data_IF_327193454284
#
_entry.id   IF_327193454284
#
_cell.length_a   1.000
_cell.length_b   1.000
_cell.length_c   1.000
_cell.angle_alpha   90.00
_cell.angle_beta   90.00
_cell.angle_gamma   90.00
#
_symmetry.space_group_name_H-M   'P 1'
#
loop_
_entity.id
_entity.type
_entity.pdbx_description
1 polymer ?
#
# COMPACT_ATOMS: atom_id res chain seq x y z
N UNK A 1 18.89 -15.52 0.50
CA UNK A 1 20.28 -14.61 1.00
C UNK A 1 21.02 -13.93 -0.81
N UNK A 2 21.71 -15.17 -0.76
CA UNK A 2 21.70 -14.46 -2.11
C UNK A 2 21.32 -13.88 -3.19
N UNK A 3 19.89 -14.81 -3.65
CA UNK A 3 18.94 -14.94 -4.52
C UNK A 3 17.84 -13.71 -3.97
N UNK A 4 17.63 -13.35 -2.83
CA UNK A 4 16.70 -11.81 -2.61
C UNK A 4 17.86 -10.92 -2.73
N UNK A 5 19.07 -10.95 -2.56
CA UNK A 5 19.77 -9.75 -2.87
C UNK A 5 19.95 -9.37 -4.55
N UNK A 6 19.36 -10.27 -4.95
CA UNK A 6 20.14 -10.24 -6.65
C UNK A 6 18.58 -9.57 -7.39
N UNK A 7 17.83 -10.03 -7.05
CA UNK A 7 16.61 -9.70 -7.36
C UNK A 7 16.10 -8.05 -7.27
N UNK A 8 16.57 -7.83 -5.67
CA UNK A 8 16.45 -6.54 -5.13
C UNK A 8 17.40 -6.08 -6.15
N UNK A 9 18.41 -6.06 -6.63
CA UNK A 9 19.39 -5.44 -7.61
C UNK A 9 19.30 -5.26 -8.67
N UNK A 10 18.53 -6.11 -8.91
CA UNK A 10 17.74 -6.23 -10.73
C UNK A 10 16.58 -5.51 -10.60
N UNK A 11 15.93 -5.45 -9.51
CA UNK A 11 14.82 -4.94 -9.71
C UNK A 11 14.77 -3.18 -9.91
N UNK A 12 16.18 -3.05 -8.85
CA UNK A 12 16.20 -1.50 -8.35
C UNK A 12 17.16 -0.81 -9.87
N UNK A 13 17.37 -1.83 -10.28
CA UNK A 13 18.53 -1.24 -12.08
C UNK A 13 17.09 -1.14 -12.80
N UNK A 14 15.97 -2.40 -12.95
CA UNK A 14 14.98 -1.81 -13.94
C UNK A 14 14.45 -0.38 -13.67
N UNK A 15 13.89 0.06 -12.19
CA UNK A 15 13.44 0.81 -11.80
C UNK A 15 13.88 2.14 -12.09
N UNK A 16 15.10 2.33 -12.06
CA UNK A 16 16.34 3.09 -12.47
C UNK A 16 16.45 3.78 -14.07
N UNK A 17 16.58 2.07 -14.98
CA UNK A 17 16.86 2.79 -15.99
C UNK A 17 15.49 3.23 -16.70
N UNK A 18 14.16 2.35 -16.63
CA UNK A 18 13.00 2.97 -16.64
C UNK A 18 12.83 4.28 -16.46
N UNK A 19 12.98 4.81 -14.81
CA UNK A 19 13.00 6.09 -14.74
C UNK A 19 13.78 7.30 -15.32
N UNK A 20 15.00 7.08 -15.20
CA UNK A 20 16.11 7.53 -15.78
C UNK A 20 15.32 7.82 -17.41
N UNK A 21 14.85 6.88 -18.44
CA UNK A 21 14.46 7.11 -19.79
C UNK A 21 13.56 7.77 -19.88
N UNK A 22 12.42 7.80 -19.19
CA UNK A 22 11.08 8.71 -18.66
C UNK A 22 11.61 9.81 -18.95
N UNK A 23 12.40 10.49 -17.51
CA UNK A 23 12.52 11.48 -17.04
C UNK A 23 12.54 12.09 -18.13
N UNK A 24 14.41 11.44 -19.23
CA UNK A 24 15.31 12.36 -20.72
C UNK A 24 14.41 12.69 -21.37
N UNK A 25 12.80 12.02 -21.56
CA UNK A 25 11.84 12.26 -22.66
C UNK A 25 10.62 13.26 -22.04
N UNK A 26 10.90 13.87 -20.95
CA UNK A 26 9.77 14.83 -20.07
C UNK A 26 8.92 13.90 -19.87
N UNK A 27 8.74 12.97 -19.57
CA UNK A 27 7.24 11.98 -19.23
C UNK A 27 7.19 11.75 -18.37
N UNK A 28 7.57 12.68 -17.04
CA UNK A 28 6.86 12.92 -15.53
C UNK A 28 5.92 13.60 -15.70
N UNK A 29 4.86 12.78 -14.74
CA UNK A 29 3.32 13.42 -14.35
C UNK A 29 3.74 14.48 -13.42
N UNK A 30 3.29 15.87 -13.40
CA UNK A 30 3.72 16.91 -13.09
C UNK A 30 3.00 17.34 -11.92
N UNK A 31 3.72 18.28 -10.60
CA UNK A 31 3.93 18.57 -9.60
C UNK A 31 2.60 18.19 -8.56
N UNK A 32 1.41 18.53 -9.36
CA UNK A 32 0.06 18.63 -9.04
C UNK A 32 -0.93 17.29 -9.17
N UNK A 33 -0.12 15.94 -9.26
CA UNK A 33 -0.69 15.29 -8.67
C UNK A 33 -0.78 14.53 -7.31
N UNK A 34 -1.47 13.59 -6.50
CA UNK A 34 -1.22 12.72 -5.56
C UNK A 34 -0.36 11.72 -5.89
N UNK A 35 0.85 11.57 -4.98
CA UNK A 35 1.75 10.35 -5.06
C UNK A 35 0.88 9.36 -3.31
N UNK A 36 0.85 7.99 -3.80
CA UNK A 36 0.37 7.05 -2.77
C UNK A 36 1.28 6.07 -3.26
N UNK A 37 2.33 5.80 -1.50
CA UNK A 37 3.34 4.58 -1.00
C UNK A 37 2.48 4.27 -0.13
N UNK A 38 3.05 2.65 -0.94
CA UNK A 38 2.39 1.78 -0.18
C UNK A 38 3.56 1.04 0.36
N UNK A 39 3.58 0.93 1.95
CA UNK A 39 4.64 -0.21 2.65
C UNK A 39 3.36 -1.12 3.23
N UNK A 40 4.29 -2.12 3.98
CA UNK A 40 3.89 -3.08 4.79
C UNK A 40 4.50 -3.39 6.02
N UNK A 41 5.52 -4.02 6.13
CA UNK A 41 6.60 -4.31 7.30
C UNK A 41 7.47 -3.63 7.42
N UNK A 42 7.62 -2.53 8.42
CA UNK A 42 9.12 -1.87 8.65
C UNK A 42 9.76 -3.11 9.71
N UNK A 43 11.04 -3.82 9.22
CA UNK A 43 11.82 -4.66 10.59
C UNK A 43 12.79 -4.76 9.85
N UNK A 44 13.66 -5.43 10.61
CA UNK A 44 15.16 -5.85 10.12
C UNK A 44 15.16 -7.62 10.04
N UNK A 45 14.13 -7.97 9.87
CA UNK A 45 14.22 -9.52 9.99
C UNK A 45 14.63 -10.37 8.72
N UNK A 46 15.43 -11.14 9.02
CA UNK A 46 16.33 -11.17 7.24
C UNK A 46 15.44 -12.45 6.91
N UNK A 47 15.42 -12.27 5.48
CA UNK A 47 13.93 -13.34 4.75
C UNK A 47 13.06 -13.02 4.76
N UNK A 48 12.47 -11.75 4.91
CA UNK A 48 10.83 -11.61 5.57
C UNK A 48 10.99 -10.64 4.08
N UNK A 49 9.70 -11.21 3.04
CA UNK A 49 9.45 -10.49 1.98
C UNK A 49 8.61 -9.50 2.34
N UNK A 50 8.43 -8.34 1.87
CA UNK A 50 7.81 -6.96 2.09
C UNK A 50 8.01 -6.24 3.28
N UNK A 51 9.26 -6.62 3.66
CA UNK A 51 9.47 -5.83 4.43
C UNK A 51 10.95 -4.80 4.18
N UNK A 52 10.36 -3.78 4.82
CA UNK A 52 11.42 -2.29 4.92
C UNK A 52 12.28 -2.18 5.69
N UNK A 53 13.51 -2.11 5.71
CA UNK A 53 14.62 -2.26 6.85
C UNK A 53 14.04 -0.84 7.05
N UNK A 54 14.05 -0.71 9.12
CA UNK A 54 14.33 0.59 9.48
C UNK A 54 14.98 1.82 9.17
N UNK A 55 15.85 1.61 8.69
CA UNK A 55 16.80 2.92 8.59
C UNK A 55 17.01 2.82 7.02
N UNK A 56 16.27 2.04 5.78
CA UNK A 56 15.88 2.50 4.74
C UNK A 56 14.34 3.42 4.96
N UNK A 57 13.58 2.76 5.83
CA UNK A 57 12.55 3.76 5.92
C UNK A 57 12.39 5.11 6.32
N UNK A 58 13.56 5.44 7.38
CA UNK A 58 14.18 6.92 7.71
C UNK A 58 14.68 7.27 6.84
N UNK A 59 15.77 6.78 5.73
CA UNK A 59 16.02 7.31 4.63
C UNK A 59 15.00 7.57 3.82
N UNK A 60 14.24 7.01 3.75
CA UNK A 60 12.81 7.85 2.35
C UNK A 60 12.45 8.35 3.22
N UNK A 61 11.72 8.74 4.34
CA UNK A 61 11.32 9.74 4.92
C UNK A 61 12.13 11.32 5.01
N UNK A 62 13.26 11.11 4.98
CA UNK A 62 14.25 11.99 4.66
C UNK A 62 14.39 12.73 3.66
N UNK A 63 14.20 11.40 2.87
CA UNK A 63 14.32 12.17 1.14
C UNK A 63 12.84 12.70 0.94
N UNK A 64 11.89 12.72 1.23
CA UNK A 64 10.77 13.38 0.90
C UNK A 64 10.81 14.67 1.42
N UNK A 65 11.11 15.02 3.04
CA UNK A 65 11.46 16.78 3.40
C UNK A 65 12.50 17.06 2.16
N UNK A 66 13.70 16.90 2.26
CA UNK A 66 14.78 17.40 1.21
C UNK A 66 14.15 17.42 -0.44
N UNK A 67 13.41 16.70 -0.69
CA UNK A 67 12.70 17.10 -2.03
C UNK A 67 11.29 17.74 -2.01
N UNK A 68 11.24 18.31 -0.68
CA UNK A 68 9.89 19.38 -0.96
C UNK A 68 8.80 18.78 -1.11
N UNK A 69 8.98 17.45 -0.87
CA UNK A 69 7.06 16.73 -0.77
C UNK A 69 6.32 17.16 0.40
N UNK A 70 4.78 17.39 0.26
CA UNK A 70 4.12 17.53 0.96
C UNK A 70 3.39 16.26 1.66
N UNK A 71 3.99 15.72 2.99
CA UNK A 71 3.21 14.46 2.97
C UNK A 71 1.57 14.89 3.90
N UNK A 72 1.00 14.33 3.18
CA UNK A 72 -1.00 14.57 3.41
C UNK A 72 -1.15 13.39 4.53
N UNK A 73 -2.46 13.56 5.01
CA UNK A 73 -2.53 12.86 5.81
C UNK A 73 -4.12 12.30 5.29
N UNK A 74 -5.30 11.26 5.27
CA UNK A 74 -6.34 10.71 4.79
C UNK A 74 -7.09 11.88 4.74
N UNK A 75 -7.28 12.57 5.76
CA UNK A 75 -8.70 13.83 5.45
C UNK A 75 -8.36 14.91 4.39
N UNK A 76 -7.41 15.49 4.01
CA UNK A 76 -6.97 16.04 2.50
C UNK A 76 -7.08 15.19 1.62
N UNK A 77 -6.56 13.82 1.28
CA UNK A 77 -7.28 12.74 0.55
C UNK A 77 -8.82 13.06 0.13
N UNK A 78 -9.49 12.99 1.20
CA UNK A 78 -11.40 12.77 1.30
C UNK A 78 -11.56 14.36 0.84
N UNK A 79 -10.94 15.33 1.43
CA UNK A 79 -11.69 16.47 0.91
C UNK A 79 -11.10 17.01 -0.69
N UNK A 80 -10.09 16.31 -1.32
CA UNK A 80 -9.92 16.36 -2.65
C UNK A 80 -10.87 15.57 -3.33
N UNK A 81 -10.97 14.59 -3.33
CA UNK A 81 -11.98 13.64 -4.21
C UNK A 81 -13.41 13.75 -3.59
N UNK A 82 -13.82 14.56 -2.76
CA UNK A 82 -15.06 14.36 -2.33
C UNK A 82 -16.10 15.79 -2.24
N UNK A 83 -14.82 16.61 -2.00
CA UNK A 83 -15.05 18.06 -1.70
C UNK A 83 -14.53 18.58 -2.98
N UNK A 84 -13.60 18.37 -3.65
CA UNK A 84 -12.73 19.48 -4.92
C UNK A 84 -11.67 20.16 -4.70
N UNK A 85 -11.18 20.22 -3.16
CA UNK A 85 -10.67 21.05 -2.69
C UNK A 85 -9.27 20.79 -3.41
N UNK A 86 -8.13 21.69 -3.01
CA UNK A 86 -6.89 21.38 -3.67
C UNK A 86 -6.29 20.70 -2.65
N UNK A 87 -5.00 19.72 -3.56
CA UNK A 87 -3.98 19.39 -2.52
C UNK A 87 -3.08 20.18 -2.69
N UNK A 88 -1.98 20.16 -1.82
CA UNK A 88 -0.98 21.32 -1.90
C UNK A 88 0.45 20.34 -3.47
N UNK A 89 1.28 20.99 -3.74
CA UNK A 89 2.28 20.59 -4.67
C UNK A 89 2.73 19.22 -3.86
N UNK A 90 3.36 18.78 -4.97
CA UNK A 90 4.00 17.21 -4.85
C UNK A 90 2.99 16.38 -2.86
N UNK A 91 1.98 16.47 -3.25
CA UNK A 91 1.46 15.96 -2.07
C UNK A 91 1.68 14.17 -1.95
N UNK A 92 2.09 13.59 -0.92
CA UNK A 92 2.18 12.08 -1.12
C UNK A 92 1.49 11.86 0.27
N UNK A 93 0.67 10.82 0.27
CA UNK A 93 0.17 9.85 1.48
C UNK A 93 0.66 8.63 1.54
N UNK A 94 1.39 8.57 2.84
CA UNK A 94 1.73 7.52 3.32
C UNK A 94 0.99 6.05 3.50
N UNK A 95 0.92 4.85 3.15
CA UNK A 95 -0.04 4.25 3.46
C UNK A 95 0.85 2.73 4.15
N UNK A 96 -0.18 1.96 4.85
CA UNK A 96 1.06 0.80 4.93
C UNK A 96 -0.90 -0.39 4.81
N UNK A 97 -0.17 -1.22 4.30
CA UNK A 97 -1.26 -2.74 4.25
C UNK A 97 -0.85 -3.54 5.60
N UNK A 98 -1.94 -4.39 5.67
CA UNK A 98 -2.03 -6.24 5.83
C UNK A 98 -2.21 -5.56 8.05
N UNK A 99 -1.94 -4.58 8.23
CA UNK A 99 -2.02 -4.50 9.71
C UNK A 99 -0.67 -5.17 10.76
N UNK A 100 0.50 -5.05 10.57
CA UNK A 100 1.75 -5.67 11.13
C UNK A 100 1.84 -4.61 11.90
N UNK A 101 2.43 -5.30 13.65
CA UNK A 101 2.33 -4.84 14.60
C UNK A 101 3.75 -3.59 14.38
N UNK A 102 4.80 -4.17 13.32
CA UNK A 102 5.95 -3.27 13.62
C UNK A 102 5.66 -1.65 13.12
N UNK A 103 4.44 -1.42 12.34
CA UNK A 103 3.66 -0.26 12.26
C UNK A 103 4.00 0.65 13.06
N UNK A 104 3.47 -0.17 14.45
CA UNK A 104 3.68 0.59 16.06
C UNK A 104 4.97 0.82 16.34
N UNK A 105 5.08 -0.77 16.54
CA UNK A 105 6.41 -0.54 16.79
C UNK A 105 7.79 0.05 16.37
N UNK A 106 7.70 0.04 14.83
CA UNK A 106 8.89 0.97 14.15
C UNK A 106 8.61 2.13 13.48
N UNK A 107 7.72 1.72 13.37
CA UNK A 107 7.76 3.02 12.04
C UNK A 107 7.05 4.25 12.43
N UNK A 108 5.62 4.08 13.36
CA UNK A 108 5.36 5.45 13.78
C UNK A 108 6.34 6.07 14.40
N UNK A 109 7.56 5.75 15.41
CA UNK A 109 8.70 6.35 15.53
C UNK A 109 9.36 7.25 14.85
N UNK A 110 9.59 6.51 13.43
CA UNK A 110 10.32 7.11 12.47
C UNK A 110 8.97 8.30 11.98
N UNK A 111 8.02 8.00 11.85
CA UNK A 111 6.90 9.25 11.42
C UNK A 111 6.72 10.57 12.18
N UNK A 112 6.59 10.68 13.64
CA UNK A 112 6.33 11.15 14.19
C UNK A 112 8.12 11.71 14.20
N UNK A 113 8.85 11.61 13.70
CA UNK A 113 10.31 12.32 14.00
C UNK A 113 10.05 13.43 12.83
N UNK A 114 9.52 13.23 11.87
CA UNK A 114 9.00 13.96 10.73
C UNK A 114 7.90 14.52 10.86
N UNK A 115 7.05 14.41 11.94
CA UNK A 115 5.25 15.28 11.65
C UNK A 115 4.63 14.40 10.71
N UNK A 116 4.97 12.95 10.54
CA UNK A 116 4.79 12.71 8.90
C UNK A 116 2.80 11.91 9.21
N UNK A 117 1.73 12.33 8.90
CA UNK A 117 0.66 11.31 9.15
C UNK A 117 0.62 9.97 8.04
N UNK A 118 -0.15 8.72 8.24
CA UNK A 118 0.35 7.89 7.80
C UNK A 118 -1.76 7.41 7.67
N UNK A 119 -1.90 6.38 6.94
CA UNK A 119 -3.06 5.67 7.40
C UNK A 119 -2.35 4.23 7.64
N UNK A 120 -3.09 3.42 7.86
CA UNK A 120 -3.21 1.53 7.94
C UNK A 120 -4.07 1.21 7.88
N UNK A 121 -4.08 0.46 6.72
CA UNK A 121 -5.18 -0.59 6.25
C UNK A 121 -5.30 -2.41 7.13
N UNK A 122 -6.31 -2.44 8.07
CA UNK A 122 -6.41 -3.41 8.45
C UNK A 122 -7.38 -4.36 8.20
N UNK A 123 -6.36 -5.81 7.70
CA UNK A 123 -7.90 -7.16 7.71
C UNK A 123 -7.80 -7.84 8.77
N UNK A 124 -9.44 -7.36 9.36
CA UNK A 124 -9.73 -7.45 10.85
C UNK A 124 -9.75 -8.82 11.25
N UNK A 125 -9.81 -9.61 10.23
CA UNK A 125 -10.05 -11.28 10.57
C UNK A 125 -8.60 -11.45 11.44
N UNK A 126 -7.89 -10.64 11.24
CA UNK A 126 -5.99 -11.11 11.81
C UNK A 126 -5.98 -10.40 12.82
N UNK A 127 -6.88 -8.96 13.75
CA UNK A 127 -6.33 -8.25 14.73
C UNK A 127 -7.01 -9.27 15.76
N UNK A 128 -5.78 -9.77 16.96
CA UNK A 128 -6.36 -10.62 18.29
C UNK A 128 -6.01 -12.02 17.56
N UNK A 129 -5.60 -11.94 16.19
CA UNK A 129 -5.78 -13.84 16.00
C UNK A 129 -4.36 -13.76 15.83
N UNK A 130 -3.86 -14.97 16.58
CA UNK A 130 -2.59 -15.03 16.82
C UNK A 130 -2.06 -16.12 15.54
N UNK A 131 -3.52 -16.44 14.56
CA UNK A 131 -2.36 -16.81 13.09
C UNK A 131 -2.12 -16.35 12.05
N UNK A 132 -0.90 -16.42 11.02
CA UNK A 132 -0.22 -15.83 10.54
C UNK A 132 -1.26 -15.37 8.97
N UNK A 133 -0.66 -14.23 8.52
CA UNK A 133 -1.91 -13.71 7.47
C UNK A 133 -1.52 -15.10 6.46
N UNK A 134 -2.37 -15.44 5.23
CA UNK A 134 -2.39 -16.63 4.59
C UNK A 134 -0.70 -16.60 3.86
N UNK A 135 -0.41 -15.32 3.42
CA UNK A 135 0.71 -15.38 2.80
C UNK A 135 2.44 -15.27 3.54
N UNK A 136 2.08 -15.30 4.84
CA UNK A 136 2.95 -15.61 6.24
C UNK A 136 3.19 -17.06 6.25
N UNK A 137 2.28 -17.73 5.79
CA UNK A 137 1.94 -19.33 6.79
C UNK A 137 3.30 -20.17 6.56
N UNK A 138 4.28 -19.82 5.38
CA UNK A 138 5.47 -20.41 4.98
C UNK A 138 6.32 -19.87 6.01
N UNK A 139 6.39 -18.75 6.05
CA UNK A 139 7.67 -17.72 6.83
C UNK A 139 7.53 -18.29 8.68
N UNK A 140 6.01 -18.24 8.69
CA UNK A 140 5.83 -19.03 10.53
C UNK A 140 6.30 -20.37 10.66
N UNK A 141 6.36 -21.37 9.58
CA UNK A 141 6.92 -22.66 9.60
C UNK A 141 7.92 -22.62 9.46
N UNK A 142 8.55 -21.44 9.42
CA UNK A 142 10.28 -20.82 9.21
C UNK A 142 10.93 -20.56 10.30
N UNK A 143 9.90 -20.33 11.57
CA UNK A 143 9.79 -19.46 12.88
C UNK A 143 10.38 -17.81 12.43
N UNK A 144 9.91 -17.30 11.17
CA UNK A 144 9.70 -15.96 11.26
C UNK A 144 8.33 -15.55 11.38
N UNK A 145 8.19 -14.90 12.57
CA UNK A 145 6.90 -14.71 12.82
C UNK A 145 6.79 -13.24 13.20
N UNK A 146 5.72 -12.90 12.12
CA UNK A 146 5.07 -11.34 11.53
C UNK A 146 3.79 -11.29 12.90
N UNK A 147 3.88 -10.45 14.20
CA UNK A 147 3.11 -10.19 14.74
C UNK A 147 1.49 -9.32 13.78
N UNK A 148 0.57 -9.55 13.76
CA UNK A 148 -0.39 -8.18 13.68
C UNK A 148 -0.61 -7.53 14.69
N UNK A 149 -1.84 -6.35 14.72
CA UNK A 149 -1.86 -5.35 15.83
C UNK A 149 -2.64 -6.02 16.46
N UNK A 150 -3.29 -5.79 17.91
CA UNK A 150 -4.27 -6.12 18.67
C UNK A 150 -5.40 -5.16 18.49
N UNK A 151 -6.81 -5.73 18.04
CA UNK A 151 -7.67 -4.61 18.38
C UNK A 151 -7.32 -3.08 19.65
N UNK A 152 -7.00 -3.90 21.18
CA UNK A 152 -6.37 -2.56 22.06
C UNK A 152 -5.27 -1.80 21.41
N UNK A 153 -4.64 -2.28 20.16
CA UNK A 153 -3.08 -1.12 19.86
C UNK A 153 -3.65 -0.01 18.85
N UNK A 154 -5.67 -0.16 18.32
CA UNK A 154 -5.59 0.73 17.63
C UNK A 154 -5.77 1.93 17.45
N UNK A 155 -6.39 2.81 18.83
CA UNK A 155 -6.11 3.53 19.83
C UNK A 155 -4.47 4.67 20.10
N UNK A 156 -3.65 3.88 20.09
CA UNK A 156 -2.26 3.67 20.30
C UNK A 156 -1.42 4.26 18.80
N UNK A 157 -1.88 3.59 17.50
CA UNK A 157 -1.40 3.84 16.43
C UNK A 157 -2.23 5.42 16.27
N UNK A 158 -3.47 5.44 16.30
CA UNK A 158 -4.13 6.74 15.93
C UNK A 158 -3.58 7.58 16.56
N UNK A 159 -3.64 7.72 18.20
CA UNK A 159 -2.64 8.46 18.52
C UNK A 159 -1.27 9.24 18.28
N UNK A 160 -0.93 8.14 17.98
CA UNK A 160 0.57 8.16 16.75
C UNK A 160 0.56 8.79 15.53
N UNK A 161 -0.79 9.55 15.12
CA UNK A 161 -0.72 9.77 14.16
C UNK A 161 -1.11 9.14 12.47
N UNK A 162 -1.13 7.51 12.71
CA UNK A 162 -1.80 6.66 11.72
C UNK A 162 -3.15 6.33 11.83
N UNK A 163 -3.64 6.71 10.73
CA UNK A 163 -5.60 6.11 10.99
C UNK A 163 -5.43 4.88 10.57
N UNK A 164 -6.43 4.33 10.80
CA UNK A 164 -7.04 3.13 11.01
C UNK A 164 -8.20 2.83 9.66
N UNK A 165 -8.14 2.20 8.91
CA UNK A 165 -8.89 1.84 7.87
C UNK A 165 -8.83 0.67 7.29
N UNK A 166 -9.86 0.21 6.32
CA UNK A 166 -10.08 -0.79 6.09
C UNK A 166 -9.29 -2.04 5.12
N UNK A 167 -9.01 -3.08 5.43
CA UNK A 167 -8.54 -4.16 4.25
C UNK A 167 -9.49 -5.31 4.08
N UNK A 168 -10.65 -5.28 4.19
CA UNK A 168 -11.53 -6.30 4.09
C UNK A 168 -10.99 -7.55 5.76
N UNK A 169 -12.16 -8.62 5.64
CA UNK A 169 -11.91 -9.33 7.26
C UNK A 169 -11.28 -10.42 6.90
N UNK A 170 -11.32 -11.17 5.81
CA UNK A 170 -10.10 -12.77 5.73
C UNK A 170 -8.97 -11.89 4.83
N UNK A 171 -8.80 -11.38 4.11
CA UNK A 171 -7.31 -10.77 3.60
C UNK A 171 -7.20 -11.85 2.15
N UNK A 172 -8.45 -11.77 1.62
CA UNK A 172 -8.47 -12.58 0.26
C UNK A 172 -8.92 -11.56 -0.76
N UNK A 173 -8.16 -12.05 -1.89
CA UNK A 173 -8.75 -10.96 -2.97
C UNK A 173 -9.89 -10.74 -3.65
N UNK A 174 -10.59 -9.71 -3.56
CA UNK A 174 -12.44 -9.89 -3.57
C UNK A 174 -12.67 -10.89 -4.81
N UNK A 175 -11.31 -10.73 -6.15
CA UNK A 175 -12.09 -11.88 -7.42
C UNK A 175 -12.09 -12.97 -7.12
N UNK A 176 -11.76 -13.50 -6.05
CA UNK A 176 -11.40 -14.75 -5.55
C UNK A 176 -12.46 -15.53 -4.74
N UNK A 177 -13.62 -14.32 -4.60
CA UNK A 177 -14.91 -14.48 -3.38
C UNK A 177 -15.96 -14.42 -4.47
N UNK A 178 -17.64 -15.31 -4.04
CA UNK A 178 -18.56 -14.65 -4.64
C UNK A 178 -19.00 -13.27 -3.99
N UNK A 179 -20.28 -12.86 -5.24
CA UNK A 179 -20.55 -11.47 -4.93
C UNK A 179 -20.75 -11.31 -3.44
N UNK A 180 -21.52 -12.18 -2.68
CA UNK A 180 -22.12 -12.36 -1.85
C UNK A 180 -20.92 -12.33 -0.49
N UNK A 181 -20.07 -12.93 -0.96
CA UNK A 181 -19.50 -12.72 0.36
C UNK A 181 -18.26 -12.01 0.35
N UNK A 182 -17.90 -11.23 -0.91
CA UNK A 182 -17.25 -10.04 -1.48
C UNK A 182 -18.04 -8.84 -0.65
N UNK A 183 -19.23 -8.78 -0.65
CA UNK A 183 -20.11 -7.93 -0.18
C UNK A 183 -20.00 -7.97 1.60
N UNK A 184 -20.14 -8.76 2.05
CA UNK A 184 -19.57 -9.65 3.57
C UNK A 184 -18.49 -8.55 3.97
N UNK A 185 -17.23 -9.26 3.16
CA UNK A 185 -16.01 -8.56 3.72
C UNK A 185 -16.10 -7.12 3.33
N UNK A 186 -16.47 -6.23 2.88
CA UNK A 186 -16.68 -4.90 2.68
C UNK A 186 -17.31 -4.52 3.42
N UNK A 187 -18.14 -4.42 3.54
CA UNK A 187 -19.45 -3.82 5.00
C UNK A 187 -19.25 -4.51 5.68
N UNK A 188 -19.05 -5.60 6.28
CA UNK A 188 -18.75 -5.78 8.23
C UNK A 188 -17.39 -5.75 8.23
N UNK A 189 -16.32 -5.48 7.39
CA UNK A 189 -15.03 -5.01 7.57
C UNK A 189 -15.28 -2.92 8.19
N UNK A 190 -15.66 -2.34 7.68
CA UNK A 190 -16.02 -1.49 7.86
C UNK A 190 -16.93 -1.12 9.01
N UNK A 191 -17.92 -1.41 9.65
CA UNK A 191 -18.97 -2.06 10.39
C UNK A 191 -18.47 -1.89 11.53
N UNK A 192 -17.51 -3.14 12.03
CA UNK A 192 -16.63 -3.77 12.94
C UNK A 192 -15.44 -2.13 13.29
N UNK A 193 -14.78 -1.82 12.40
CA UNK A 193 -14.07 -1.18 12.72
C UNK A 193 -15.04 0.48 13.30
N UNK A 194 -15.81 0.59 12.60
CA UNK A 194 -16.66 1.76 13.44
C UNK A 194 -17.20 2.01 15.02
N UNK A 195 -17.35 0.45 14.57
CA UNK A 195 -17.76 0.33 16.20
C UNK A 195 -16.75 0.47 17.33
N UNK A 196 -15.36 -0.05 16.92
CA UNK A 196 -14.20 0.04 17.73
C UNK A 196 -13.69 0.73 17.70
N UNK A 197 -13.64 2.56 16.88
CA UNK A 197 -13.44 3.20 16.66
C UNK A 197 -13.50 4.72 16.98
N UNK A 198 -15.11 4.11 17.30
CA UNK A 198 -15.96 5.06 17.51
C UNK A 198 -15.90 6.63 16.22
N UNK A 199 -15.92 6.58 15.32
CA UNK A 199 -15.56 7.52 13.82
C UNK A 199 -15.93 6.89 12.26
N UNK A 200 -16.49 7.69 11.27
CA UNK A 200 -16.20 6.62 10.19
C UNK A 200 -15.05 6.42 9.81
N UNK A 201 -15.33 5.07 8.77
CA UNK A 201 -13.89 4.22 8.62
C UNK A 201 -14.47 4.88 6.53
N UNK A 202 -13.37 5.18 6.07
CA UNK A 202 -13.79 6.36 5.06
C UNK A 202 -13.35 5.76 4.12
N UNK A 203 -12.08 4.78 3.77
CA UNK A 203 -11.18 4.28 2.89
C UNK A 203 -11.55 3.08 3.31
N UNK A 204 -10.81 2.14 1.78
CA UNK A 204 -10.92 0.79 1.53
C UNK A 204 -9.19 0.65 0.70
N UNK A 205 -8.67 -0.60 0.84
CA UNK A 205 -7.51 -1.13 0.46
C UNK A 205 -7.94 -2.48 -0.13
N UNK A 206 -8.06 -2.71 -1.49
CA UNK A 206 -8.11 -4.04 -2.17
C UNK A 206 -7.32 -5.21 -1.76
N UNK A 207 -7.01 -6.38 -1.28
CA UNK A 207 -6.30 -7.33 -1.35
C UNK A 207 -5.48 -7.25 -2.51
N UNK A 208 -3.86 -7.77 -2.53
CA UNK A 208 -3.60 -7.94 -3.89
C UNK A 208 -3.72 -6.41 -4.71
N UNK A 209 -4.58 -5.92 -4.62
CA UNK A 209 -5.06 -4.67 -5.43
C UNK A 209 -4.44 -4.18 -7.03
N UNK A 210 -4.15 -5.24 -7.43
CA UNK A 210 -3.40 -5.32 -9.25
C UNK A 210 -5.30 -5.84 -9.93
N UNK A 211 -5.27 -5.19 -11.27
CA UNK A 211 -6.95 -5.32 -12.00
C UNK A 211 -7.38 -6.56 -11.66
N UNK A 212 -6.35 -7.47 -11.37
CA UNK A 212 -7.28 -9.38 -11.86
C UNK A 212 -7.13 -9.26 -10.19
N UNK A 213 -7.90 -8.56 -9.20
CA UNK A 213 -7.74 -9.27 -7.84
C UNK A 213 -9.26 -8.47 -8.07
N UNK A 214 -9.29 -7.64 -8.48
CA UNK A 214 -11.04 -6.73 -8.51
C UNK A 214 -11.51 -7.28 -9.69
N UNK A 215 -12.93 -6.54 -9.29
CA UNK A 215 -13.65 -7.00 -10.91
C UNK A 215 -14.49 -5.47 -10.39
N UNK A 216 -14.97 -4.80 -11.65
CA UNK A 216 -16.31 -3.70 -12.00
C UNK A 216 -17.20 -3.20 -10.72
N UNK A 217 -17.88 -4.65 -10.24
CA UNK A 217 -18.98 -5.29 -9.34
C UNK A 217 -18.37 -4.59 -7.84
N UNK A 218 -17.09 -5.44 -7.75
CA UNK A 218 -16.64 -4.61 -6.30
C UNK A 218 -16.91 -3.15 -5.85
N UNK A 219 -16.18 -2.42 -7.23
CA UNK A 219 -16.54 -0.91 -7.20
C UNK A 219 -17.47 -0.43 -6.74
N UNK A 220 -18.67 -1.14 -7.29
CA UNK A 220 -20.23 -0.69 -6.72
C UNK A 220 -20.25 -1.39 -5.36
N UNK A 221 -19.58 -2.34 -4.86
CA UNK A 221 -20.16 -2.88 -3.64
C UNK A 221 -19.30 -1.62 -2.33
N UNK A 222 -18.00 -1.74 -2.95
CA UNK A 222 -17.32 -0.45 -2.14
C UNK A 222 -17.96 0.45 -2.05
N UNK A 223 -18.70 1.32 -2.85
CA UNK A 223 -19.49 2.17 -2.98
C UNK A 223 -20.62 2.10 -2.13
N UNK A 224 -21.40 1.13 -2.41
CA UNK A 224 -22.88 0.83 -1.63
C UNK A 224 -22.06 0.81 -0.01
N UNK A 225 -21.44 -0.05 0.27
CA UNK A 225 -20.94 0.12 1.69
C UNK A 225 -20.10 1.57 2.58
N UNK A 226 -20.10 2.76 1.33
CA UNK A 226 -20.31 4.20 2.13
C UNK A 226 -18.43 4.83 1.95
N UNK A 227 -18.20 3.25 1.84
CA UNK A 227 -16.72 4.35 1.03
C UNK A 227 -16.47 5.27 0.43
N UNK A 228 -15.52 6.23 0.94
CA UNK A 228 -15.42 7.54 -0.17
C UNK A 228 -14.60 7.38 -1.08
N UNK A 229 -13.27 6.51 -0.50
CA UNK A 229 -12.11 6.64 -1.23
C UNK A 229 -11.88 4.69 -1.40
N UNK A 230 -10.74 4.47 -2.06
CA UNK A 230 -10.39 2.71 -2.26
C UNK A 230 -9.03 2.73 -2.80
N UNK A 231 -8.52 2.18 -2.49
CA UNK A 231 -7.13 2.44 -2.82
C UNK A 231 -6.42 0.45 -3.60
N UNK A 232 -5.77 0.93 -4.67
CA UNK A 232 -4.87 -0.06 -5.37
C UNK A 232 -3.97 -0.63 -5.19
N UNK A 233 -3.18 -1.58 -5.64
CA UNK A 233 -2.01 -1.66 -5.92
C UNK A 233 -1.38 -1.57 -7.40
N UNK A 234 -2.23 -0.73 -8.22
CA UNK A 234 -1.67 -0.68 -9.83
C UNK A 234 -0.84 1.18 -9.21
N UNK A 235 0.49 0.49 -9.76
CA UNK A 235 1.33 1.89 -9.73
C UNK A 235 0.97 2.72 -10.51
N UNK A 236 1.27 4.13 -10.38
CA UNK A 236 1.01 5.39 -10.77
C UNK A 236 0.58 6.69 -9.89
N UNK A 237 0.78 7.59 -10.55
CA UNK A 237 -0.08 9.03 -10.01
C UNK A 237 -1.47 8.98 -9.75
N UNK A 238 -2.03 9.55 -9.42
CA UNK A 238 -3.62 10.30 -9.18
C UNK A 238 -3.67 11.72 -9.26
N UNK A 239 -4.74 11.81 -10.22
CA UNK A 239 -5.05 13.00 -10.62
C UNK A 239 -6.67 13.06 -10.03
N UNK A 240 -6.94 14.68 -10.24
CA UNK A 240 -8.61 14.79 -9.98
C UNK A 240 -9.60 13.78 -10.28
N UNK A 241 -8.89 13.54 -11.70
CA UNK A 241 -9.65 13.17 -12.94
C UNK A 241 -9.57 11.51 -11.86
N UNK A 242 -8.81 10.85 -11.37
CA UNK A 242 -8.81 9.84 -11.36
C UNK A 242 -10.21 8.80 -10.17
N UNK A 243 -10.39 7.97 -10.58
CA UNK A 243 -12.04 7.16 -9.80
C UNK A 243 -11.21 7.07 -8.54
N UNK A 244 -12.28 8.16 -7.98
CA UNK A 244 -11.85 7.49 -6.18
C UNK A 244 -11.65 6.50 -5.59
N UNK A 245 -12.20 5.09 -5.91
CA UNK A 245 -12.85 4.47 -6.20
C UNK A 245 -11.36 3.41 -6.58
N UNK A 246 -10.44 3.62 -7.28
CA UNK A 246 -9.53 3.34 -8.04
C UNK A 246 -7.85 4.13 -7.96
N UNK A 247 -7.76 4.81 -6.53
CA UNK A 247 -6.39 4.99 -6.26
C UNK A 247 -5.23 4.43 -6.27
N UNK A 248 -4.69 4.67 -7.11
CA UNK A 248 -2.94 4.44 -7.41
C UNK A 248 -2.30 4.44 -6.29
N UNK A 249 -1.31 3.12 -6.16
CA UNK A 249 -0.30 3.13 -5.21
C UNK A 249 1.21 2.59 -5.50
N UNK A 250 2.41 3.16 -5.23
CA UNK A 250 3.60 2.68 -5.44
C UNK A 250 3.65 1.71 -4.60
N UNK A 251 3.92 0.45 -4.67
CA UNK A 251 4.42 -0.44 -3.77
C UNK A 251 6.34 0.00 -3.58
N UNK A 252 6.37 0.22 -2.13
CA UNK A 252 7.44 0.87 -2.16
C UNK A 252 8.64 -0.24 -1.47
N UNK A 253 9.52 0.05 -1.96
CA UNK A 253 10.73 -1.33 -1.30
C UNK A 253 12.03 -0.88 -1.08
N UNK A 254 12.93 -1.50 -0.67
CA UNK A 254 14.26 -0.77 -0.05
C UNK A 254 14.85 -0.23 -1.55
N UNK A 255 14.78 0.90 -2.01
CA UNK A 255 14.92 1.40 -3.09
C UNK A 255 16.09 2.03 -2.71
N UNK A 256 17.17 2.54 -3.84
CA UNK A 256 18.41 3.51 -3.84
C UNK A 256 17.74 4.65 -3.73
N UNK A 257 18.71 5.91 -3.56
CA UNK A 257 17.81 7.25 -3.34
C UNK A 257 17.70 7.84 -4.62
N UNK A 258 18.21 7.52 -5.65
CA UNK A 258 17.95 8.05 -6.97
C UNK A 258 16.91 7.21 -7.48
N UNK A 259 16.45 5.98 -7.19
CA UNK A 259 14.99 5.39 -7.74
C UNK A 259 14.35 5.29 -7.22
N UNK A 260 14.17 5.86 -5.53
CA UNK A 260 12.71 6.38 -5.13
C UNK A 260 12.84 8.31 -5.25
N UNK A 261 13.87 8.98 -5.44
CA UNK A 261 13.59 9.83 -6.55
C UNK A 261 12.77 9.65 -7.70
N UNK A 262 13.40 9.14 -8.84
CA UNK A 262 12.38 8.69 -9.93
C UNK A 262 10.42 8.13 -9.93
N UNK A 263 10.83 7.37 -8.53
CA UNK A 263 9.48 6.49 -8.43
C UNK A 263 8.42 7.85 -7.95
N UNK A 264 9.05 8.95 -7.06
CA UNK A 264 8.24 10.17 -6.56
C UNK A 264 8.14 11.10 -7.56
N UNK A 265 9.32 11.41 -8.56
CA UNK A 265 8.82 12.02 -9.64
C UNK A 265 7.80 11.27 -10.57
N UNK A 266 7.22 10.36 -10.62
CA UNK A 266 6.26 9.79 -11.17
C UNK A 266 7.25 9.21 -12.85
N UNK A 267 8.18 9.12 -13.00
CA UNK A 267 9.32 8.71 -13.95
C UNK A 267 8.42 7.39 -13.80
N UNK A 268 8.54 6.39 -12.71
CA UNK A 268 8.20 4.88 -13.07
C UNK A 268 6.81 4.54 -13.43
N UNK A 269 5.78 5.37 -13.86
CA UNK A 269 4.32 4.90 -14.18
C UNK A 269 3.88 4.43 -15.44
N UNK A 270 4.99 4.20 -16.20
CA UNK A 270 5.04 3.04 -17.04
C UNK A 270 5.21 1.60 -16.47
N UNK A 271 5.70 1.73 -15.13
CA UNK A 271 5.55 -0.24 -14.47
C UNK A 271 4.36 -0.49 -13.89
N UNK A 272 3.15 0.79 -14.46
CA UNK A 272 1.30 0.05 -14.04
C UNK A 272 1.36 -0.98 -14.93
N UNK A 273 1.80 -1.22 -16.73
CA UNK A 273 1.88 -2.08 -17.31
C UNK A 273 1.58 -3.22 -16.54
N UNK A 274 2.78 -3.73 -15.81
CA UNK A 274 2.86 -5.14 -15.01
C UNK A 274 1.42 -5.36 -13.99
N UNK A 275 0.64 -4.14 -13.67
CA UNK A 275 -0.10 -4.16 -12.67
C UNK A 275 -1.58 -4.81 -13.38
N UNK A 276 -1.30 -4.67 -14.88
CA UNK A 276 -2.79 -4.97 -15.44
C UNK A 276 -3.24 -6.40 -15.34
N UNK A 277 -4.72 -6.57 -16.03
CA UNK A 277 -4.74 -7.76 -16.02
C UNK A 277 -3.93 -8.62 -16.99
N UNK A 278 -3.93 -8.16 -18.35
CA UNK A 278 -2.40 -8.69 -19.37
C UNK A 278 -1.34 -8.94 -18.29
N UNK A 279 -1.09 -7.85 -18.12
CA UNK A 279 0.48 -7.85 -17.21
C UNK A 279 0.66 -9.23 -16.32
N UNK A 280 -0.21 -8.88 -15.11
CA UNK A 280 -0.36 -9.86 -14.27
C UNK A 280 -0.26 -11.47 -14.99
N UNK A 281 -1.31 -11.37 -15.87
CA UNK A 281 -0.86 -12.73 -16.41
C UNK A 281 0.45 -12.93 -16.84
N UNK A 282 0.84 -12.12 -18.15
CA UNK A 282 2.06 -12.42 -18.24
C UNK A 282 3.20 -13.00 -17.17
N UNK A 283 3.39 -12.23 -16.16
CA UNK A 283 4.09 -12.70 -14.63
C UNK A 283 3.81 -13.98 -14.50
N UNK A 284 2.76 -14.47 -14.41
CA UNK A 284 2.20 -15.51 -13.45
C UNK A 284 2.39 -16.50 -14.59
N UNK A 285 2.73 -16.76 -15.85
CA UNK A 285 3.24 -17.62 -17.01
C UNK A 285 5.01 -17.75 -16.77
N UNK A 286 5.18 -16.92 -16.60
CA UNK A 286 7.06 -16.49 -16.46
C UNK A 286 7.40 -17.01 -15.69
N UNK A 287 6.73 -17.05 -14.26
CA UNK A 287 6.94 -17.45 -12.92
C UNK A 287 6.73 -18.45 -12.93
N UNK A 288 5.61 -19.32 -13.53
CA UNK A 288 5.52 -20.45 -13.34
C UNK A 288 6.49 -21.75 -14.48
N UNK A 289 6.84 -20.93 -15.55
CA UNK A 289 7.99 -21.43 -16.29
C UNK A 289 9.72 -21.22 -15.65
N UNK A 290 9.46 -20.38 -14.97
CA UNK A 290 11.01 -20.38 -14.10
C UNK A 290 11.08 -20.70 -12.90
N UNK A 291 9.86 -22.28 -12.86
CA UNK A 291 9.77 -23.15 -11.33
C UNK A 291 9.63 -21.83 -10.58
N UNK A 292 9.60 -20.66 -10.33
CA UNK A 292 9.16 -19.75 -9.28
C UNK A 292 7.94 -19.37 -8.89
N UNK A 293 6.88 -20.36 -8.11
CA UNK A 293 5.68 -20.29 -8.13
C UNK A 293 5.68 -19.20 -7.02
N UNK A 294 5.23 -18.09 -7.30
CA UNK A 294 4.78 -17.28 -6.05
C UNK A 294 3.24 -17.49 -6.10
N UNK A 295 3.19 -18.55 -5.00
CA UNK A 295 2.05 -18.94 -4.20
C UNK A 295 0.87 -17.14 -3.70
#
# INVERSE_FOLDING_TARGET
MRADRFKQVLKNTVYRTIGETASAIGASNGERSLRVLMYHKVNDLPGNPLTMPVSIFDEQMDQLRDLDYTVVGLDAVLDHYVEGKSLPERAVLITFDDGYYDNLGNAAGVLRKYGYPAVLFVPIGYLDDRHPLPHEEHLAAQGILNRTIEWAELAELEHEGIRIESHGISHRPLADLEVDEAAREIALSKLRLEERLGRPVRAFSYVKGSEAHYKPVHLSLVRQAGYDVAFTAVSGSNSQATDPLQLRRYNIEPYSPRTFELVLAGACDLISLKDTVTGTHARRLFNAALGTSSK
#
